data_IF_548527987957
#
_entry.id   IF_548527987957
#
_cell.length_a   1.000
_cell.length_b   1.000
_cell.length_c   1.000
_cell.angle_alpha   90.00
_cell.angle_beta   90.00
_cell.angle_gamma   90.00
#
_symmetry.space_group_name_H-M   'P 1'
#
loop_
_entity.id
_entity.type
_entity.pdbx_description
1 polymer ?
#
# COMPACT_ATOMS: atom_id res chain seq x y z
N UNK A 1 -65.58 -37.21 4.89
CA UNK A 1 -64.87 -36.07 6.05
C UNK A 1 -63.60 -36.90 5.73
N UNK A 2 -62.52 -36.04 4.53
CA UNK A 2 -60.96 -36.08 4.36
C UNK A 2 -60.31 -34.94 4.30
N UNK A 3 -59.60 -34.94 5.70
CA UNK A 3 -58.68 -33.60 5.29
C UNK A 3 -58.05 -33.33 4.71
N UNK A 4 -57.00 -32.53 4.25
CA UNK A 4 -55.92 -31.87 3.17
C UNK A 4 -54.55 -32.01 4.59
N UNK A 5 -53.45 -32.36 3.79
CA UNK A 5 -52.13 -32.50 4.57
C UNK A 5 -51.68 -31.39 3.84
N UNK A 6 -51.64 -29.96 4.96
CA UNK A 6 -50.45 -29.45 4.68
C UNK A 6 -49.44 -29.42 4.56
N UNK A 7 -48.36 -29.47 3.97
CA UNK A 7 -46.93 -28.91 3.67
C UNK A 7 -46.13 -27.93 3.78
N UNK A 8 -46.33 -27.16 4.38
CA UNK A 8 -45.59 -25.80 4.56
C UNK A 8 -44.35 -26.12 4.71
N UNK A 9 -43.37 -26.18 3.35
CA UNK A 9 -42.01 -26.05 3.74
C UNK A 9 -41.41 -24.90 4.13
N UNK A 10 -41.15 -24.83 5.99
CA UNK A 10 -40.41 -24.19 6.55
C UNK A 10 -39.02 -23.95 5.90
N UNK A 11 -39.67 -21.88 5.41
CA UNK A 11 -38.58 -21.53 5.16
C UNK A 11 -37.80 -20.83 6.28
N UNK A 12 -36.46 -21.71 6.44
CA UNK A 12 -35.47 -21.20 6.82
C UNK A 12 -34.56 -19.87 6.54
N UNK A 13 -34.60 -18.59 7.75
CA UNK A 13 -34.27 -17.62 7.56
C UNK A 13 -33.13 -17.89 8.23
N UNK A 14 -31.51 -17.96 7.05
CA UNK A 14 -30.34 -17.72 7.66
C UNK A 14 -30.26 -16.28 7.87
N UNK A 15 -30.16 -15.68 9.31
CA UNK A 15 -30.00 -14.86 10.03
C UNK A 15 -28.43 -14.99 9.79
N UNK A 16 -27.90 -14.48 8.88
CA UNK A 16 -26.15 -13.61 9.10
C UNK A 16 -26.24 -12.86 10.47
N UNK A 17 -25.47 -13.65 11.58
CA UNK A 17 -24.86 -12.05 12.45
C UNK A 17 -24.04 -11.08 11.69
N UNK A 18 -24.53 -10.15 11.17
CA UNK A 18 -23.79 -9.13 10.95
C UNK A 18 -22.90 -8.11 12.55
N UNK A 19 -21.37 -9.08 12.86
CA UNK A 19 -20.75 -9.15 13.83
C UNK A 19 -20.13 -7.31 13.60
N UNK A 20 -20.78 -5.84 13.90
CA UNK A 20 -20.42 -4.77 13.92
C UNK A 20 -19.26 -4.54 14.52
N UNK A 21 -18.36 -4.72 14.15
CA UNK A 21 -16.86 -3.97 14.74
C UNK A 21 -17.48 -2.24 14.43
N UNK A 22 -17.37 -2.51 15.97
CA UNK A 22 -17.02 -0.96 15.94
C UNK A 22 -15.61 -0.26 15.77
N UNK A 23 -15.60 0.69 15.07
CA UNK A 23 -14.23 1.35 15.19
C UNK A 23 -13.94 2.20 16.30
N UNK A 24 -13.13 1.43 17.86
CA UNK A 24 -12.77 2.39 18.80
C UNK A 24 -11.60 3.98 18.42
N UNK A 25 -12.35 4.66 17.70
CA UNK A 25 -11.67 5.99 18.02
C UNK A 25 -10.33 6.59 18.83
N UNK A 26 -9.70 6.02 18.67
CA UNK A 26 -8.55 6.48 19.64
C UNK A 26 -8.82 8.00 19.50
N UNK A 27 -9.02 9.20 20.58
CA UNK A 27 -8.96 10.30 20.85
C UNK A 27 -7.70 10.88 21.77
N UNK A 28 -6.75 10.67 20.95
CA UNK A 28 -5.38 11.54 21.03
C UNK A 28 -5.07 12.22 20.18
N UNK A 29 -5.62 13.70 20.15
CA UNK A 29 -4.80 14.66 19.60
C UNK A 29 -4.31 15.37 18.20
N UNK A 30 -5.29 16.31 18.40
CA UNK A 30 -4.59 17.52 17.06
C UNK A 30 -3.17 17.43 17.42
N UNK A 31 -2.61 17.63 16.32
CA UNK A 31 -1.78 18.90 16.35
C UNK A 31 -1.80 19.45 15.04
N UNK A 32 -2.62 20.62 14.57
CA UNK A 32 -2.27 21.08 13.56
C UNK A 32 -0.92 21.62 13.18
N UNK A 33 -0.44 20.84 12.50
CA UNK A 33 1.00 21.03 11.45
C UNK A 33 0.74 22.10 10.03
N UNK A 34 0.84 23.92 10.27
CA UNK A 34 0.85 24.50 9.57
C UNK A 34 1.51 24.31 8.29
N UNK A 35 0.67 25.14 7.06
CA UNK A 35 0.45 24.97 5.48
C UNK A 35 1.69 26.14 5.45
N UNK A 36 3.00 25.52 5.01
CA UNK A 36 3.86 26.36 4.88
C UNK A 36 4.57 26.07 3.23
N UNK A 37 3.73 26.69 2.28
CA UNK A 37 4.25 26.59 0.72
C UNK A 37 5.34 27.27 0.89
N UNK A 38 6.81 26.91 0.03
CA UNK A 38 8.11 27.67 0.40
C UNK A 38 9.08 26.56 -0.35
N UNK A 39 9.48 26.53 -1.60
CA UNK A 39 10.69 26.03 -2.64
C UNK A 39 11.68 25.85 -1.53
N UNK A 40 12.92 25.17 -2.33
CA UNK A 40 14.06 24.93 -2.40
C UNK A 40 14.93 25.84 -1.09
N UNK A 41 15.81 24.45 -0.58
CA UNK A 41 17.04 24.89 -0.57
C UNK A 41 17.81 23.67 0.38
N UNK A 42 18.73 22.92 -0.31
CA UNK A 42 19.21 22.10 0.31
C UNK A 42 19.35 21.66 1.73
N UNK A 43 18.83 20.19 1.94
CA UNK A 43 19.27 19.79 3.57
C UNK A 43 20.75 18.59 3.02
N UNK A 44 21.91 18.66 3.45
CA UNK A 44 22.75 17.72 3.79
C UNK A 44 22.93 17.29 5.20
N UNK A 45 23.34 16.35 5.03
CA UNK A 45 23.48 15.41 6.76
C UNK A 45 22.43 14.42 6.36
N UNK A 46 22.94 13.19 6.47
CA UNK A 46 24.02 12.50 7.47
C UNK A 46 24.52 11.11 6.84
N UNK A 47 25.70 11.56 7.06
CA UNK A 47 26.70 10.49 6.77
C UNK A 47 27.34 9.58 8.18
N UNK A 48 26.36 8.78 8.52
CA UNK A 48 27.05 7.66 9.73
C UNK A 48 26.99 6.04 9.20
N UNK A 49 28.09 6.18 9.52
CA UNK A 49 28.49 4.78 9.49
C UNK A 49 27.50 3.50 9.34
N UNK A 50 27.61 2.58 8.06
CA UNK A 50 28.06 1.11 8.01
C UNK A 50 28.65 0.24 6.97
N UNK A 51 29.91 0.48 7.30
CA UNK A 51 31.14 -0.59 6.86
C UNK A 51 30.26 -1.88 7.15
N UNK A 52 29.97 -2.69 6.63
CA UNK A 52 29.40 -4.31 6.74
C UNK A 52 29.79 -4.78 5.17
N UNK A 53 31.50 -5.14 5.24
CA UNK A 53 31.45 -6.66 4.36
C UNK A 53 30.97 -7.25 4.28
N UNK A 54 29.90 -7.66 2.87
CA UNK A 54 29.34 -8.92 2.98
C UNK A 54 29.33 -9.15 1.46
N UNK A 55 30.38 -9.69 0.59
CA UNK A 55 30.21 -10.32 -0.19
C UNK A 55 29.06 -11.32 -0.66
N UNK A 56 28.23 -11.19 -1.26
CA UNK A 56 27.19 -12.43 -1.47
C UNK A 56 25.56 -11.78 -1.69
N UNK A 57 25.01 -11.94 -3.45
CA UNK A 57 23.91 -11.98 -3.52
C UNK A 57 22.59 -11.29 -2.86
N UNK A 58 22.83 -9.66 -2.27
CA UNK A 58 22.12 -9.22 -1.58
C UNK A 58 20.58 -8.81 -2.75
N UNK A 59 19.65 -9.40 -1.94
CA UNK A 59 18.55 -9.46 -2.94
C UNK A 59 18.37 -7.74 -3.42
N UNK A 60 18.39 -7.80 -4.70
CA UNK A 60 18.50 -6.41 -5.27
C UNK A 60 16.89 -5.37 -5.08
N UNK A 61 16.44 -6.33 -4.68
CA UNK A 61 14.90 -5.84 -4.54
C UNK A 61 14.14 -5.89 -2.76
N UNK A 62 15.29 -6.19 -2.32
CA UNK A 62 15.24 -6.20 -0.72
C UNK A 62 14.95 -4.56 -0.63
N UNK A 63 14.15 -4.08 0.44
CA UNK A 63 13.22 -2.87 1.36
C UNK A 63 14.38 -2.86 2.11
N UNK A 64 15.50 -1.84 1.99
CA UNK A 64 16.08 -1.43 2.74
C UNK A 64 15.98 -0.62 3.54
N UNK A 65 15.00 0.56 3.00
CA UNK A 65 14.35 1.88 3.37
C UNK A 65 13.14 1.73 3.45
N UNK A 66 12.31 2.06 3.67
CA UNK A 66 10.45 1.77 3.77
C UNK A 66 9.98 3.10 3.14
N UNK A 67 9.56 2.61 2.46
CA UNK A 67 8.76 3.50 1.28
C UNK A 67 6.93 3.59 1.49
N UNK A 68 6.22 4.48 1.08
CA UNK A 68 4.56 4.31 0.86
C UNK A 68 4.08 3.78 -0.08
N UNK A 69 3.02 2.99 0.09
CA UNK A 69 1.83 2.68 -0.56
C UNK A 69 1.23 3.61 -1.12
N UNK A 70 0.85 3.83 -2.25
CA UNK A 70 -0.39 4.81 -2.49
C UNK A 70 -1.33 4.19 -2.92
N UNK A 71 -2.65 4.52 -2.72
CA UNK A 71 -3.81 4.24 -3.26
C UNK A 71 -3.95 4.68 -4.86
N UNK A 72 -3.52 5.06 -5.26
CA UNK A 72 -3.78 5.66 -6.65
C UNK A 72 -2.63 5.50 -7.71
N UNK A 73 -2.02 5.78 -8.81
CA UNK A 73 -1.13 5.84 -9.61
C UNK A 73 -0.56 7.22 -9.78
N UNK A 74 -1.10 8.50 -8.80
CA UNK A 74 -1.25 10.12 -9.48
C UNK A 74 -0.41 10.47 -7.38
N UNK A 75 0.53 11.78 -7.67
CA UNK A 75 1.11 12.34 -6.99
C UNK A 75 0.05 12.99 -5.70
N UNK A 76 -1.49 13.20 -5.55
CA UNK A 76 -2.03 13.76 -5.17
C UNK A 76 -2.57 12.34 -4.16
N UNK A 77 -2.46 11.05 -4.73
CA UNK A 77 -3.13 9.96 -3.99
C UNK A 77 -2.96 10.08 -2.80
N UNK A 78 -3.64 9.68 -1.58
CA UNK A 78 -3.07 9.26 0.02
C UNK A 78 -2.86 7.70 0.02
N UNK A 79 -1.73 7.79 0.91
CA UNK A 79 -0.95 6.65 1.21
C UNK A 79 -1.56 5.37 1.90
N UNK A 80 -1.90 4.25 1.78
CA UNK A 80 -2.19 3.05 2.36
C UNK A 80 -1.35 2.04 3.28
N UNK A 81 -0.61 2.76 3.83
CA UNK A 81 0.74 2.04 4.68
C UNK A 81 2.37 2.53 4.01
N UNK A 82 3.18 1.36 4.44
CA UNK A 82 4.41 1.41 4.38
C UNK A 82 4.97 -0.19 3.93
N UNK A 83 6.06 -0.45 3.31
CA UNK A 83 6.91 -1.16 3.25
C UNK A 83 7.58 -2.10 4.40
N UNK A 84 7.94 -3.26 4.77
CA UNK A 84 8.10 -3.71 5.42
C UNK A 84 9.75 -4.02 5.59
N UNK A 85 10.69 -3.35 6.64
CA UNK A 85 12.34 -3.51 6.06
C UNK A 85 11.91 -5.29 5.75
N UNK A 86 13.63 -5.40 5.22
CA UNK A 86 14.09 -6.68 4.60
C UNK A 86 12.91 -7.59 4.13
N UNK A 87 11.57 -7.13 3.47
CA UNK A 87 10.81 -7.62 2.19
C UNK A 87 11.31 -7.69 0.96
N UNK A 88 10.81 -8.38 0.20
CA UNK A 88 11.48 -8.70 -1.46
C UNK A 88 9.98 -7.60 -2.18
N UNK A 89 10.48 -6.18 -2.45
CA UNK A 89 10.03 -5.45 -3.18
C UNK A 89 9.10 -6.15 -4.53
N UNK A 90 7.66 -6.41 -4.54
CA UNK A 90 7.10 -7.39 -5.86
C UNK A 90 6.13 -5.84 -6.50
N UNK A 91 6.35 -6.53 -7.69
CA UNK A 91 5.25 -5.49 -8.44
C UNK A 91 4.74 -6.63 -9.48
N UNK A 92 3.59 -5.86 -9.90
CA UNK A 92 2.60 -6.51 -11.00
C UNK A 92 2.70 -6.24 -12.50
N UNK A 93 3.15 -5.17 -12.67
CA UNK A 93 2.98 -4.53 -13.85
C UNK A 93 3.14 -2.38 -13.73
N UNK A 94 3.47 -2.00 -14.86
CA UNK A 94 4.09 -0.38 -14.33
C UNK A 94 3.08 -0.04 -15.82
N UNK A 95 2.80 1.55 -14.50
CA UNK A 95 1.90 2.33 -15.20
C UNK A 95 2.75 3.90 -15.66
N UNK A 96 2.68 4.41 -16.81
CA UNK A 96 2.88 5.88 -16.67
C UNK A 96 2.02 7.13 -16.91
N UNK A 97 1.83 7.29 -15.77
CA UNK A 97 0.93 8.71 -15.67
C UNK A 97 1.18 10.02 -15.90
N UNK A 98 1.40 10.34 -17.12
CA UNK A 98 1.75 12.03 -17.59
C UNK A 98 2.76 12.46 -16.43
N UNK A 99 2.54 13.31 -16.12
CA UNK A 99 3.34 14.62 -15.34
C UNK A 99 3.54 13.63 -13.47
N UNK A 100 2.64 12.73 -13.31
CA UNK A 100 2.97 11.87 -12.38
C UNK A 100 4.06 11.41 -12.07
N UNK A 101 4.70 10.70 -13.50
CA UNK A 101 5.91 9.51 -13.51
C UNK A 101 5.30 8.18 -13.58
N UNK A 102 6.14 7.57 -13.43
CA UNK A 102 6.31 6.19 -13.69
C UNK A 102 5.61 5.42 -12.40
N UNK A 103 5.06 4.64 -12.42
CA UNK A 103 4.06 3.69 -11.13
C UNK A 103 3.89 2.68 -11.38
N UNK A 104 4.02 1.30 -10.01
CA UNK A 104 4.10 -0.04 -10.39
C UNK A 104 3.05 -0.34 -9.17
N UNK A 105 1.80 -0.93 -9.73
CA UNK A 105 1.24 -1.99 -8.84
C UNK A 105 2.22 -2.97 -8.75
N UNK A 106 1.23 -2.93 -6.48
CA UNK A 106 2.26 -4.02 -5.69
C UNK A 106 0.90 -4.47 -4.88
N UNK A 107 1.05 -5.41 -4.12
CA UNK A 107 0.26 -6.06 -3.21
C UNK A 107 -0.77 -5.07 -2.71
N UNK A 108 0.05 -4.20 -1.71
CA UNK A 108 -0.70 -3.09 -1.01
C UNK A 108 -1.50 -1.93 -1.70
N UNK A 109 -1.00 -1.68 -3.08
CA UNK A 109 -1.11 -0.29 -3.69
C UNK A 109 -0.50 -0.37 -5.13
N UNK A 110 0.12 1.19 -4.91
CA UNK A 110 1.00 1.78 -5.97
C UNK A 110 2.05 2.43 -5.48
N UNK A 111 3.56 1.41 -6.05
CA UNK A 111 4.27 2.15 -5.79
C UNK A 111 5.11 3.45 -6.83
N UNK A 112 5.82 4.38 -6.45
CA UNK A 112 6.35 5.38 -7.53
C UNK A 112 7.62 5.03 -7.56
N UNK A 113 8.08 5.04 -8.50
CA UNK A 113 9.66 4.58 -10.08
C UNK A 113 10.48 5.43 -8.84
N UNK A 114 10.51 6.34 -8.00
CA UNK A 114 11.19 6.91 -7.29
C UNK A 114 11.33 6.37 -5.64
N UNK A 115 10.43 5.57 -5.17
CA UNK A 115 10.16 5.14 -4.11
C UNK A 115 10.92 3.28 -4.20
N UNK A 116 10.44 2.95 -5.12
CA UNK A 116 11.26 1.12 -4.96
C UNK A 116 12.63 1.56 -4.43
N UNK A 117 12.91 0.30 -4.11
CA UNK A 117 14.79 0.54 -4.20
C UNK A 117 15.14 0.28 -5.42
N UNK A 118 16.32 1.17 -4.90
CA UNK A 118 16.90 2.05 -5.88
C UNK A 118 17.27 0.90 -7.58
N UNK A 119 17.77 -0.54 -7.00
CA UNK A 119 18.24 -1.06 -7.98
C UNK A 119 17.50 -2.27 -8.79
N UNK A 120 16.31 -2.50 -8.23
CA UNK A 120 15.40 -3.02 -8.56
C UNK A 120 14.79 -2.16 -9.78
N UNK A 121 14.55 -3.59 -10.53
CA UNK A 121 14.27 -2.58 -12.01
C UNK A 121 12.12 -2.64 -11.29
N UNK A 122 11.71 -3.50 -11.00
CA UNK A 122 9.86 -3.31 -10.98
C UNK A 122 9.42 -4.31 -12.66
N UNK A 123 8.40 -4.39 -12.39
CA UNK A 123 7.69 -4.75 -13.33
C UNK A 123 8.07 -4.18 -14.66
N UNK A 124 8.42 -4.70 -15.56
CA UNK A 124 8.62 -4.33 -17.19
C UNK A 124 7.18 -4.37 -17.86
N UNK A 125 6.46 -5.04 -17.77
CA UNK A 125 5.09 -5.45 -18.84
C UNK A 125 4.13 -3.95 -17.92
N UNK A 126 3.39 -3.32 -18.90
CA UNK A 126 2.31 -2.29 -18.66
C UNK A 126 1.21 -3.40 -17.76
N UNK A 127 0.63 -2.07 -17.24
CA UNK A 127 -0.24 -2.42 -16.32
C UNK A 127 -1.89 -2.38 -17.79
N UNK A 128 -3.06 -3.25 -17.49
CA UNK A 128 -4.04 -3.21 -18.14
C UNK A 128 -4.66 -2.21 -18.07
N UNK A 129 -5.46 -1.48 -19.04
CA UNK A 129 -6.12 -0.10 -18.94
C UNK A 129 -7.39 -0.61 -19.05
#
# INVERSE_FOLDING_TARGET
MKSPFYIIAVLLPLATELALATPVADPNSDSPEERNGGNDKGYKNHHEYDDHHGYGDQNVCEVKYPYPYYKYPCNSSPTNGTSILGATFTSFCKYQNGDSGIWYSAPRGWVKEGDKPRRCAGASNPCPV
#
